data_IF_363463395789
#
_entry.id   IF_363463395789
#
_cell.length_a   1.000
_cell.length_b   1.000
_cell.length_c   1.000
_cell.angle_alpha   90.00
_cell.angle_beta   90.00
_cell.angle_gamma   90.00
#
_symmetry.space_group_name_H-M   'P 1'
#
loop_
_entity.id
_entity.type
_entity.pdbx_description
1 polymer ?
#
# COMPACT_ATOMS: atom_id res chain seq x y z
N UNK A 1 5.16 -13.93 -3.51
CA UNK A 1 4.05 -13.12 -2.98
C UNK A 1 3.35 -11.82 -3.33
N UNK A 2 4.12 -11.04 -3.50
CA UNK A 2 4.26 -9.74 -3.71
C UNK A 2 3.32 -9.30 -4.75
N UNK A 3 3.27 -9.91 -6.04
CA UNK A 3 2.29 -9.91 -7.29
C UNK A 3 0.70 -10.29 -7.13
N UNK A 4 0.60 -11.59 -5.69
CA UNK A 4 -0.04 -12.14 -5.63
C UNK A 4 -1.22 -11.09 -5.04
N UNK A 5 -0.76 -10.02 -4.02
CA UNK A 5 -1.25 -9.21 -2.81
C UNK A 5 -1.43 -7.98 -3.88
N UNK A 6 -0.38 -7.60 -5.07
CA UNK A 6 -1.32 -6.63 -5.76
C UNK A 6 -2.13 -6.80 -6.48
N UNK A 7 -2.89 -8.55 -7.27
CA UNK A 7 -3.50 -8.92 -7.69
C UNK A 7 -4.60 -8.93 -6.58
N UNK A 8 -4.57 -9.13 -5.44
CA UNK A 8 -5.83 -8.76 -4.72
C UNK A 8 -6.06 -8.07 -3.99
N UNK A 9 -5.48 -6.98 -4.10
CA UNK A 9 -4.83 -5.16 -3.73
C UNK A 9 -5.99 -4.55 -4.34
N UNK A 10 -5.83 -4.76 -6.17
CA UNK A 10 -6.26 -4.05 -6.79
C UNK A 10 -7.39 -4.87 -8.03
N UNK A 11 -7.63 -6.09 -8.18
CA UNK A 11 -8.41 -6.89 -8.46
C UNK A 11 -8.04 -7.18 -9.82
N UNK A 12 -7.02 -6.42 -10.85
CA UNK A 12 -6.79 -6.19 -11.78
C UNK A 12 -5.18 -7.36 -12.18
N UNK A 13 -4.81 -7.41 -13.19
CA UNK A 13 -3.88 -8.10 -13.37
C UNK A 13 -2.76 -7.01 -14.36
N UNK A 14 -1.60 -6.14 -13.14
CA UNK A 14 -1.32 -5.31 -13.45
C UNK A 14 0.42 -5.62 -14.64
N UNK A 15 0.87 -4.57 -15.14
CA UNK A 15 2.16 -4.86 -16.14
C UNK A 15 3.41 -4.89 -15.23
N UNK A 16 4.29 -5.72 -15.54
CA UNK A 16 5.09 -6.42 -14.51
C UNK A 16 6.03 -4.44 -14.03
N UNK A 17 6.00 -3.48 -15.25
CA UNK A 17 6.63 -2.31 -15.15
C UNK A 17 5.65 -1.68 -13.78
N UNK A 18 3.82 -2.18 -13.86
CA UNK A 18 3.63 -0.93 -12.65
C UNK A 18 3.61 -2.05 -11.34
N UNK A 19 4.31 -3.25 -11.47
CA UNK A 19 4.12 -3.78 -10.03
C UNK A 19 5.81 -3.45 -9.57
N UNK A 20 6.49 -3.42 -10.36
CA UNK A 20 7.80 -3.21 -10.04
C UNK A 20 7.66 -1.77 -9.59
N UNK A 21 7.01 -0.66 -10.36
CA UNK A 21 6.90 1.18 -9.48
C UNK A 21 6.29 0.57 -7.92
N UNK A 22 5.12 -0.21 -8.10
CA UNK A 22 4.61 -0.76 -6.83
C UNK A 22 5.79 -1.09 -5.39
N UNK A 23 6.35 -1.89 -6.01
CA UNK A 23 7.50 -2.50 -5.18
C UNK A 23 8.29 -1.54 -4.44
N UNK A 24 9.17 -0.68 -5.85
CA UNK A 24 10.31 0.13 -5.60
C UNK A 24 9.86 1.55 -4.74
N UNK A 25 8.33 1.92 -4.59
CA UNK A 25 7.70 3.04 -3.42
C UNK A 25 7.83 2.06 -1.97
N UNK A 26 7.35 0.95 -1.88
CA UNK A 26 7.46 0.12 -0.73
C UNK A 26 8.38 -0.29 0.06
N UNK A 27 9.74 -0.42 -1.20
CA UNK A 27 11.07 -0.81 -0.14
C UNK A 27 11.60 0.88 0.03
N UNK A 28 11.73 2.18 -0.66
CA UNK A 28 11.71 3.21 -0.03
C UNK A 28 11.38 3.38 1.26
N UNK A 29 9.98 3.29 1.18
CA UNK A 29 9.73 3.35 2.43
C UNK A 29 10.06 2.33 3.68
N UNK A 30 10.53 1.08 3.53
CA UNK A 30 11.08 0.19 4.54
C UNK A 30 12.08 1.15 4.81
N UNK A 31 12.95 0.77 3.78
CA UNK A 31 14.17 1.67 3.83
C UNK A 31 14.69 2.58 4.82
N UNK A 32 13.78 3.64 4.58
CA UNK A 32 13.84 5.07 5.10
C UNK A 32 12.87 5.09 6.73
N UNK A 33 12.30 4.03 6.75
CA UNK A 33 10.75 3.92 7.98
C UNK A 33 11.70 4.62 8.92
N UNK A 34 12.73 4.03 9.46
CA UNK A 34 13.88 4.61 10.93
C UNK A 34 14.35 5.76 10.70
N UNK A 35 14.45 6.63 9.56
CA UNK A 35 15.20 8.04 9.11
C UNK A 35 13.85 8.93 9.27
N UNK A 36 12.69 8.50 8.77
CA UNK A 36 11.55 9.16 9.10
C UNK A 36 11.07 8.71 10.50
N UNK A 37 11.16 8.17 11.11
CA UNK A 37 10.26 7.74 12.47
C UNK A 37 10.86 8.87 13.47
N UNK A 38 11.83 9.00 13.31
CA UNK A 38 12.37 10.22 13.88
C UNK A 38 11.65 11.71 14.24
N UNK A 39 10.66 11.98 13.31
CA UNK A 39 9.89 12.98 13.41
C UNK A 39 8.67 12.96 14.03
N UNK A 40 8.45 11.63 14.49
CA UNK A 40 7.23 11.73 15.89
C UNK A 40 7.70 11.51 17.17
N UNK A 41 9.15 12.16 17.13
CA UNK A 41 9.76 12.41 18.05
C UNK A 41 9.22 13.60 19.23
N UNK A 42 9.07 14.49 18.20
CA UNK A 42 9.25 16.06 18.46
C UNK A 42 8.21 16.74 17.64
N UNK A 43 6.86 16.57 17.39
CA UNK A 43 5.73 17.37 16.86
C UNK A 43 5.94 18.72 16.70
N UNK A 44 6.09 19.68 17.85
CA UNK A 44 6.19 20.63 17.64
C UNK A 44 7.52 21.53 17.09
N UNK A 45 8.44 21.06 16.76
CA UNK A 45 10.17 21.91 16.52
C UNK A 45 10.68 20.63 15.72
N UNK A 46 10.40 19.44 15.43
CA UNK A 46 10.65 18.48 14.41
C UNK A 46 10.12 18.74 13.28
N UNK A 47 9.63 19.37 12.63
CA UNK A 47 9.14 19.98 11.25
C UNK A 47 10.56 20.96 10.51
N UNK A 48 10.78 21.76 12.01
CA UNK A 48 11.85 23.00 11.57
C UNK A 48 13.12 22.36 11.81
N UNK A 49 13.68 21.34 12.61
CA UNK A 49 14.90 20.88 12.88
C UNK A 49 14.97 19.78 11.90
N UNK A 50 14.13 19.09 11.56
CA UNK A 50 14.42 18.04 10.24
C UNK A 50 13.36 18.60 9.07
N UNK A 51 13.57 19.66 8.69
CA UNK A 51 12.70 20.05 7.44
C UNK A 51 13.49 19.42 6.07
N UNK A 52 14.57 19.37 6.16
CA UNK A 52 15.10 18.77 4.96
C UNK A 52 14.14 17.16 4.59
N UNK A 53 13.74 16.31 5.89
CA UNK A 53 13.67 15.14 6.06
C UNK A 53 12.01 15.42 5.91
N UNK A 54 11.22 16.15 6.38
CA UNK A 54 9.78 16.60 6.10
C UNK A 54 9.93 16.41 4.88
N UNK A 55 10.37 17.62 4.21
CA UNK A 55 10.23 17.25 2.76
C UNK A 55 10.68 15.94 1.69
N UNK A 56 11.59 15.09 1.79
CA UNK A 56 11.71 14.20 1.37
C UNK A 56 10.35 13.24 1.58
N UNK A 57 10.11 13.20 2.91
CA UNK A 57 8.61 11.95 3.43
C UNK A 57 7.51 12.81 2.67
N UNK A 58 7.82 14.22 2.60
CA UNK A 58 5.97 14.51 1.48
C UNK A 58 6.34 14.28 0.08
N UNK A 59 7.64 14.10 -0.49
CA UNK A 59 8.37 13.88 -1.97
C UNK A 59 7.67 12.46 -2.01
N UNK A 60 8.29 11.37 -0.96
CA UNK A 60 7.80 10.07 -1.04
C UNK A 60 6.51 9.60 -1.11
N UNK A 61 5.66 10.86 -0.44
CA UNK A 61 4.29 10.69 -0.37
C UNK A 61 3.12 10.42 -1.66
N UNK A 62 4.01 12.17 -2.08
CA UNK A 62 3.69 12.27 -3.69
C UNK A 62 4.01 11.25 -4.53
N UNK A 63 5.41 10.73 -4.68
CA UNK A 63 5.36 9.85 -5.45
C UNK A 63 4.67 8.30 -5.21
N UNK A 64 4.80 8.27 -4.46
CA UNK A 64 3.22 7.13 -3.70
C UNK A 64 1.88 7.24 -4.43
N UNK A 65 1.42 8.36 -4.00
CA UNK A 65 0.21 8.51 -4.97
C UNK A 65 0.00 8.69 -6.19
N UNK A 66 0.84 9.33 -6.67
CA UNK A 66 1.57 9.67 -8.45
C UNK A 66 1.05 7.38 -8.61
N UNK A 67 1.47 6.77 -8.69
CA UNK A 67 1.54 5.47 -8.77
C UNK A 67 0.40 4.62 -8.33
N UNK A 68 -0.49 4.80 -7.43
CA UNK A 68 -1.47 4.37 -6.25
C UNK A 68 -2.97 4.92 -7.13
N UNK A 69 -2.64 6.33 -7.02
CA UNK A 69 -4.45 6.73 -7.34
C UNK A 69 -4.77 6.55 -8.66
N UNK A 70 -3.87 5.97 -9.97
CA UNK A 70 -4.32 5.85 -11.09
C UNK A 70 -4.87 4.63 -11.07
N UNK A 71 -4.27 3.27 -10.45
CA UNK A 71 -5.55 2.25 -10.18
C UNK A 71 -6.30 2.29 -9.79
N UNK A 72 -6.33 3.01 -8.24
CA UNK A 72 -7.79 3.31 -7.85
C UNK A 72 -8.87 3.64 -8.45
N UNK A 73 -8.42 4.71 -9.12
CA UNK A 73 -9.52 5.55 -10.02
C UNK A 73 -9.93 4.48 -11.29
N UNK A 74 -8.58 3.87 -12.10
CA UNK A 74 -9.15 2.40 -12.97
C UNK A 74 -9.95 1.85 -12.66
N UNK A 75 -9.86 1.41 -11.01
CA UNK A 75 -10.60 0.37 -10.80
C UNK A 75 -12.15 0.82 -10.67
N UNK A 76 -12.25 2.13 -9.90
CA UNK A 76 -13.25 2.34 -9.42
C UNK A 76 -14.05 2.76 -10.83
N UNK A 77 -13.72 3.35 -12.26
CA UNK A 77 -14.17 3.61 -13.20
C UNK A 77 -14.67 2.10 -13.44
N UNK A 78 -13.56 0.87 -14.36
CA UNK A 78 -14.67 -0.17 -14.61
C UNK A 78 -15.67 -0.44 -13.57
N UNK A 79 -15.68 -0.19 -12.26
CA UNK A 79 -17.03 -0.76 -11.55
C UNK A 79 -18.27 -0.09 -11.91
N UNK A 80 -18.23 1.36 -12.23
CA UNK A 80 -19.43 1.95 -12.46
C UNK A 80 -19.97 1.88 -13.85
N UNK A 81 -18.67 1.49 -14.60
CA UNK A 81 -19.25 1.56 -16.11
C UNK A 81 -19.63 -0.32 -16.36
N UNK A 82 -19.99 -1.20 -15.52
CA UNK A 82 -20.17 -2.69 -15.53
C UNK A 82 -21.29 -2.61 -14.58
N UNK A 83 -22.25 -2.79 -15.42
CA UNK A 83 -23.90 -2.78 -14.66
C UNK A 83 -24.08 -4.48 -14.75
N UNK A 84 -23.83 -5.21 -13.48
CA UNK A 84 -24.19 -6.37 -13.11
C UNK A 84 -23.93 -7.80 -13.74
N UNK A 85 -23.48 -7.62 -14.76
CA UNK A 85 -23.59 -9.05 -15.58
C UNK A 85 -21.84 -9.61 -16.37
N UNK A 86 -20.83 -9.21 -15.69
CA UNK A 86 -19.85 -10.55 -15.85
C UNK A 86 -19.89 -11.32 -14.93
N UNK A 87 -19.58 -12.44 -14.49
CA UNK A 87 -20.08 -13.51 -13.57
C UNK A 87 -18.53 -13.51 -12.95
N UNK A 88 -17.80 -12.70 -12.99
CA UNK A 88 -16.08 -13.13 -12.84
C UNK A 88 -16.01 -11.59 -12.42
N UNK A 89 -16.13 -11.00 -11.52
CA UNK A 89 -15.57 -9.89 -10.77
C UNK A 89 -14.64 -10.55 -9.61
N UNK A 90 -13.50 -10.59 -9.73
CA UNK A 90 -12.91 -11.04 -7.77
C UNK A 90 -13.05 -9.85 -7.10
N UNK A 91 -13.29 -9.81 -5.81
CA UNK A 91 -13.79 -8.84 -5.34
C UNK A 91 -12.41 -7.98 -4.75
N UNK A 92 -11.83 -6.95 -4.91
CA UNK A 92 -10.66 -6.32 -4.51
C UNK A 92 -10.40 -6.01 -3.11
N UNK A 93 -9.43 -5.84 -2.55
CA UNK A 93 -9.21 -4.98 -1.11
C UNK A 93 -10.12 -3.48 -1.66
N UNK A 94 -9.32 -3.01 -2.37
CA UNK A 94 -9.85 -1.64 -3.05
C UNK A 94 -11.10 -1.25 -3.16
N UNK A 95 -11.84 -2.25 -3.48
CA UNK A 95 -13.17 -2.78 -3.67
C UNK A 95 -14.14 -2.20 -2.34
N UNK A 96 -13.45 -2.91 -1.50
CA UNK A 96 -13.98 -2.86 0.33
C UNK A 96 -14.21 -1.40 0.86
N UNK A 97 -12.68 -0.61 0.49
CA UNK A 97 -12.28 0.38 1.04
C UNK A 97 -13.42 1.62 0.00
N UNK A 98 -13.53 1.17 -0.98
CA UNK A 98 -14.15 2.81 -1.95
C UNK A 98 -15.57 2.71 -0.87
N UNK A 99 -16.12 1.59 -0.55
CA UNK A 99 -17.26 1.19 -0.44
C UNK A 99 -17.35 1.43 1.34
N UNK A 100 -16.80 1.52 2.03
CA UNK A 100 -16.41 1.82 3.75
C UNK A 100 -16.99 2.86 3.58
N UNK A 101 -17.96 2.65 4.64
CA UNK A 101 -18.23 4.29 5.25
C UNK A 101 -17.91 3.89 6.67
N UNK A 102 -17.38 5.30 7.88
CA UNK A 102 -16.87 5.16 9.06
C UNK A 102 -18.35 5.56 9.96
N UNK A 103 -18.52 4.33 10.99
CA UNK A 103 -19.60 4.76 11.48
C UNK A 103 -19.99 5.92 12.44
N UNK A 104 -18.31 6.32 12.78
CA UNK A 104 -18.50 7.37 13.71
C UNK A 104 -18.38 8.63 13.92
N UNK A 105 -18.26 9.05 12.05
CA UNK A 105 -17.81 9.71 11.32
C UNK A 105 -18.51 10.00 10.46
N UNK A 106 -19.71 9.30 10.06
CA UNK A 106 -20.52 9.36 8.69
C UNK A 106 -20.15 9.73 7.68
N UNK A 107 -18.66 9.28 7.29
CA UNK A 107 -18.08 9.83 6.07
C UNK A 107 -17.44 8.23 5.78
N UNK A 108 -17.42 8.61 4.51
CA UNK A 108 -15.99 7.10 3.42
C UNK A 108 -14.38 7.92 3.61
N UNK A 109 -13.92 7.10 3.35
CA UNK A 109 -12.29 7.02 3.30
C UNK A 109 -11.98 7.83 1.90
N UNK A 110 -10.87 8.86 2.27
CA UNK A 110 -10.49 10.25 1.15
C UNK A 110 -9.79 9.26 0.95
N UNK A 111 -8.92 9.51 -0.89
CA UNK A 111 -7.92 8.70 -1.38
C UNK A 111 -6.47 8.52 -0.49
N UNK A 112 -6.36 9.35 -0.04
CA UNK A 112 -4.97 9.72 0.83
C UNK A 112 -5.12 8.41 1.65
N UNK A 113 -6.46 7.91 2.51
CA UNK A 113 -6.72 6.93 3.56
C UNK A 113 -6.44 6.05 2.44
N UNK A 114 -7.14 5.92 1.68
CA UNK A 114 -7.08 4.26 0.82
C UNK A 114 -6.17 3.98 0.36
N UNK A 115 -4.93 4.73 0.11
CA UNK A 115 -3.78 4.73 -0.67
C UNK A 115 -2.67 3.85 0.62
N UNK A 116 -2.87 4.99 1.79
CA UNK A 116 -2.27 3.99 2.95
C UNK A 116 -2.19 2.80 3.18
N UNK A 117 -4.04 2.41 3.30
CA UNK A 117 -4.42 1.15 3.62
C UNK A 117 -4.14 0.02 2.67
N UNK A 118 -3.73 0.23 1.52
CA UNK A 118 -3.36 -0.30 0.12
C UNK A 118 -2.04 -0.62 0.59
N UNK A 119 -1.24 0.16 0.74
CA UNK A 119 -0.03 0.51 1.17
C UNK A 119 0.52 -0.44 2.18
N UNK A 120 -0.52 -0.20 3.37
CA UNK A 120 -0.36 -1.04 4.50
C UNK A 120 -0.56 -2.72 4.07
N UNK A 121 -1.74 -3.00 3.50
CA UNK A 121 -2.09 -3.95 3.25
C UNK A 121 -1.05 -5.01 1.89
N UNK A 122 -0.09 -4.44 1.17
CA UNK A 122 0.97 -4.81 0.71
C UNK A 122 2.41 -4.92 1.23
N UNK A 123 2.78 -4.09 2.67
CA UNK A 123 3.64 -4.28 3.08
C UNK A 123 3.85 -5.15 4.06
N UNK A 124 2.69 -5.23 4.98
CA UNK A 124 2.25 -6.31 6.06
C UNK A 124 2.06 -7.70 5.65
N UNK A 125 1.22 -7.87 4.42
CA UNK A 125 1.37 -9.13 3.67
C UNK A 125 2.51 -9.40 3.37
N UNK A 126 3.23 -8.84 3.04
CA UNK A 126 4.32 -8.96 2.21
C UNK A 126 5.72 -9.31 3.26
N UNK A 127 5.96 -8.60 3.68
CA UNK A 127 7.55 -8.85 4.77
C UNK A 127 7.52 -10.02 5.96
N UNK A 128 6.35 -10.08 6.62
CA UNK A 128 6.25 -10.70 7.77
C UNK A 128 6.16 -12.68 7.11
N UNK A 129 5.22 -12.32 5.64
CA UNK A 129 4.47 -13.90 5.50
C UNK A 129 6.50 -14.28 4.62
N UNK A 130 7.33 -13.71 4.13
CA UNK A 130 8.13 -13.60 3.51
C UNK A 130 9.49 -13.74 4.64
N UNK A 131 9.42 -13.25 5.82
CA UNK A 131 10.51 -13.27 7.17
C UNK A 131 10.05 -14.63 7.16
N UNK A 132 9.04 -14.98 7.57
CA UNK A 132 8.62 -16.16 8.31
C UNK A 132 8.40 -17.23 7.28
N UNK A 133 8.84 -17.74 6.08
CA UNK A 133 9.17 -18.72 5.08
C UNK A 133 10.64 -18.46 4.78
N UNK A 134 11.31 -17.22 5.29
CA UNK A 134 12.97 -17.54 5.65
C UNK A 134 13.43 -18.25 6.87
N UNK A 135 12.78 -17.93 7.67
CA UNK A 135 12.94 -18.74 9.08
C UNK A 135 12.50 -20.04 9.29
N UNK A 136 11.09 -20.64 8.64
CA UNK A 136 11.05 -21.94 8.24
C UNK A 136 12.21 -22.41 8.15
N UNK A 137 12.58 -21.99 6.22
CA UNK A 137 13.83 -22.81 5.52
C UNK A 137 14.81 -22.52 6.43
N UNK A 138 15.37 -22.02 6.91
CA UNK A 138 16.54 -21.57 7.96
C UNK A 138 16.57 -23.19 9.22
N UNK A 139 15.35 -22.74 9.39
CA UNK A 139 15.25 -23.77 10.59
C UNK A 139 15.27 -25.40 10.29
N UNK A 140 14.34 -25.76 8.91
CA UNK A 140 14.67 -27.32 8.47
C UNK A 140 15.88 -26.95 7.56
N UNK A 141 16.49 -26.51 7.44
CA UNK A 141 18.08 -27.00 6.89
C UNK A 141 18.97 -26.93 8.27
N UNK A 142 18.32 -26.23 8.71
CA UNK A 142 19.77 -26.56 10.52
C UNK A 142 19.30 -27.85 11.29
N UNK A 143 18.26 -28.23 10.91
CA UNK A 143 17.57 -29.59 11.90
C UNK A 143 17.10 -30.43 10.95
N UNK A 144 17.95 -31.48 10.37
CA UNK A 144 17.11 -32.19 8.78
C UNK A 144 16.50 -33.54 9.63
#
# INVERSE_FOLDING_TARGET
MFCLLVLMCFGDKLEESQIKDIENIQRKYIVNYRRFYILNFIPRVGNIIFRNRWKELVELRQEQESIIIPLIEARRRNKEQKTEQSDEFVVAYVDTLLNLELPEENRKLNVGEIVTLCREFLSAGTDTTSTALQWIMANLVKNP
#
